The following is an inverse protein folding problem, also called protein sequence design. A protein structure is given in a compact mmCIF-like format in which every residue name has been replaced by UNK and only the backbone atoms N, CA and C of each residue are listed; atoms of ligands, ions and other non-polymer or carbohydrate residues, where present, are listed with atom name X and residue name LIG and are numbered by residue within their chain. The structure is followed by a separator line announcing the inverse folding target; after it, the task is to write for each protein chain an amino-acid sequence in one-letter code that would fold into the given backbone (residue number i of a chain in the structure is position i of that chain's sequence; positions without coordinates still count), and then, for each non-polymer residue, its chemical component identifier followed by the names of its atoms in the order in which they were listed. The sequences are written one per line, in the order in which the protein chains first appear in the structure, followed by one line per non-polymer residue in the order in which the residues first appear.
data_IF_764666860073
#
_entry.id   IF_764666860073
#
_cell.length_a   1.000
_cell.length_b   1.000
_cell.length_c   1.000
_cell.angle_alpha   90.00
_cell.angle_beta   90.00
_cell.angle_gamma   90.00
#
_symmetry.space_group_name_H-M   'P 1'
#
loop_
_entity.id
_entity.type
_entity.pdbx_description
1 polymer ?
#
# COMPACT_ATOMS: atom_id res chain seq x y z
N UNK A 1 5.14 -8.76 -19.13
CA UNK A 1 4.60 -8.46 -17.64
C UNK A 1 3.82 -9.79 -18.18
N UNK A 2 3.93 -11.08 -17.16
CA UNK A 2 3.21 -12.76 -16.95
C UNK A 2 1.93 -12.55 -16.61
N UNK A 3 1.16 -13.17 -16.87
CA UNK A 3 -0.60 -12.51 -16.49
C UNK A 3 -0.90 -13.05 -15.06
N UNK A 4 0.02 -14.10 -14.69
CA UNK A 4 -0.12 -14.50 -13.41
C UNK A 4 0.56 -13.79 -12.49
N UNK A 5 1.43 -13.09 -12.49
CA UNK A 5 2.07 -11.89 -11.55
C UNK A 5 1.39 -10.85 -11.60
N UNK A 6 0.39 -10.71 -12.97
CA UNK A 6 -0.14 -9.49 -12.73
C UNK A 6 -1.38 -8.96 -11.54
N UNK A 7 -1.96 -11.07 -11.61
CA UNK A 7 -3.11 -11.05 -11.36
C UNK A 7 -2.75 -11.15 -9.60
N UNK A 8 -1.40 -11.70 -9.04
CA UNK A 8 -1.11 -11.88 -8.04
C UNK A 8 -1.17 -10.12 -7.14
N UNK A 9 -0.20 -9.26 -8.12
CA UNK A 9 -0.11 -7.85 -7.62
C UNK A 9 -1.25 -7.06 -7.58
N UNK A 10 -2.06 -7.16 -8.40
CA UNK A 10 -3.69 -6.98 -8.36
C UNK A 10 -4.08 -6.98 -6.90
N UNK A 11 -4.08 -7.87 -6.45
CA UNK A 11 -4.48 -8.97 -5.28
C UNK A 11 -3.82 -8.29 -4.13
N UNK A 12 -2.44 -8.28 -4.06
CA UNK A 12 -1.94 -7.28 -3.10
C UNK A 12 -1.64 -6.21 -2.79
N UNK A 13 -1.99 -5.14 -4.12
CA UNK A 13 -2.52 -3.96 -3.78
C UNK A 13 -4.10 -3.51 -3.69
N UNK A 14 -4.34 -4.55 -4.36
CA UNK A 14 -6.37 -4.20 -3.19
C UNK A 14 -6.47 -4.30 -1.58
N UNK A 15 -5.88 -5.28 -1.35
CA UNK A 15 -5.94 -5.86 0.12
C UNK A 15 -4.71 -4.71 0.56
N UNK A 16 -3.86 -3.98 0.12
CA UNK A 16 -3.29 -2.99 0.76
C UNK A 16 -4.12 -1.56 0.78
N UNK A 17 -4.41 -1.30 -0.53
CA UNK A 17 -5.58 -0.45 -0.02
C UNK A 17 -6.84 -0.21 0.58
N UNK A 18 -7.19 -1.44 0.79
CA UNK A 18 -7.85 -1.72 1.81
C UNK A 18 -7.47 -1.14 3.18
N UNK A 19 -6.71 -2.20 3.77
CA UNK A 19 -6.02 -2.29 4.60
C UNK A 19 -4.94 -0.29 5.22
N UNK A 20 -5.16 0.14 4.28
CA UNK A 20 -4.50 1.77 4.52
C UNK A 20 -5.63 2.25 4.64
N UNK A 21 -6.44 2.18 3.80
CA UNK A 21 -8.06 3.45 3.86
C UNK A 21 -8.44 2.58 5.92
N UNK A 22 -8.66 1.57 5.90
CA UNK A 22 -8.89 1.40 7.24
C UNK A 22 -7.98 1.79 8.63
N UNK A 23 -6.85 1.68 8.34
CA UNK A 23 -5.78 2.07 9.29
C UNK A 23 -5.56 3.96 9.26
N UNK A 24 -6.36 4.41 8.05
CA UNK A 24 -6.55 6.03 8.29
C UNK A 24 -7.52 6.46 9.06
N UNK A 25 -8.66 5.43 9.09
CA UNK A 25 -9.85 5.63 9.64
C UNK A 25 -9.90 5.35 10.82
N UNK A 26 -8.84 4.65 11.41
CA UNK A 26 -9.28 4.02 12.94
C UNK A 26 -7.73 5.44 13.53
N UNK A 27 -6.88 5.61 12.96
CA UNK A 27 -6.36 6.21 13.45
C UNK A 27 -6.54 8.06 13.69
N UNK A 28 -7.81 8.06 12.92
CA UNK A 28 -8.36 9.51 12.88
C UNK A 28 -9.25 9.24 14.21
N UNK A 29 -9.54 7.83 15.17
CA UNK A 29 -10.63 7.56 15.88
C UNK A 29 -9.98 7.72 17.10
N UNK A 30 -8.45 7.86 16.99
CA UNK A 30 -7.57 7.77 18.44
C UNK A 30 -7.35 8.79 19.37
N UNK A 31 -7.48 8.56 20.75
CA UNK A 31 -7.08 9.75 21.33
C UNK A 31 -6.37 11.00 21.28
N UNK A 32 -4.87 10.00 21.21
CA UNK A 32 -3.56 10.97 20.72
C UNK A 32 -3.04 10.77 19.33
N UNK A 33 -4.08 12.20 18.25
CA UNK A 33 -3.88 12.14 17.40
C UNK A 33 -2.44 12.77 16.97
N UNK A 34 -1.38 13.05 17.53
CA UNK A 34 -0.51 13.68 17.00
C UNK A 34 0.74 12.58 17.17
N UNK A 35 0.47 11.53 17.79
CA UNK A 35 1.60 10.07 17.67
C UNK A 35 0.76 9.54 15.99
N UNK A 36 -0.37 10.02 15.45
CA UNK A 36 -0.68 9.05 14.20
C UNK A 36 -0.47 10.19 13.06
N UNK A 37 0.03 11.40 13.61
CA UNK A 37 -0.22 12.61 12.22
C UNK A 37 0.44 11.92 10.88
N UNK A 38 1.27 11.26 11.59
CA UNK A 38 2.58 10.87 10.06
C UNK A 38 1.82 9.79 9.52
N UNK A 39 0.92 9.01 10.08
CA UNK A 39 0.82 7.65 9.95
C UNK A 39 -0.49 7.59 9.19
N UNK A 40 -1.31 8.54 9.90
CA UNK A 40 -2.47 9.49 8.35
C UNK A 40 -2.07 9.55 7.46
N UNK A 41 -0.93 10.22 7.46
CA UNK A 41 -0.20 11.61 6.00
C UNK A 41 0.05 9.89 5.59
N UNK A 42 0.82 8.89 5.62
CA UNK A 42 1.34 7.77 5.00
C UNK A 42 0.18 6.67 4.30
N UNK A 43 -0.80 6.18 5.48
CA UNK A 43 -1.94 6.05 5.10
C UNK A 43 -2.82 5.85 3.95
N UNK A 44 -2.70 7.24 3.87
CA UNK A 44 -3.64 8.33 2.65
C UNK A 44 -3.12 8.11 1.62
N UNK A 45 -1.41 8.58 1.59
CA UNK A 45 -0.89 8.58 0.31
C UNK A 45 -0.91 7.32 -0.07
N UNK A 46 -0.54 5.95 0.53
CA UNK A 46 -0.26 4.71 0.31
C UNK A 46 -1.67 4.13 -0.38
N UNK A 47 -2.63 4.55 -0.32
CA UNK A 47 -4.04 4.02 -0.32
C UNK A 47 -4.22 4.85 -2.21
N UNK A 48 -4.17 5.69 -2.43
CA UNK A 48 -3.97 6.89 -3.23
C UNK A 48 -3.15 5.96 -4.71
N UNK A 49 -2.28 5.90 -4.42
CA UNK A 49 -1.26 5.28 -5.17
C UNK A 49 -1.29 3.90 -5.26
N UNK A 50 -1.45 2.81 -4.25
CA UNK A 50 -2.08 2.09 -4.35
C UNK A 50 -3.17 1.78 -5.96
N UNK A 51 -4.16 2.54 -5.27
CA UNK A 51 -5.29 3.14 -6.49
C UNK A 51 -4.57 3.25 -8.01
N UNK A 52 -4.07 4.09 -7.98
CA UNK A 52 -3.38 4.54 -9.57
C UNK A 52 -2.69 3.24 -10.17
N UNK A 53 -1.90 2.29 -9.33
CA UNK A 53 -1.16 1.15 -9.65
C UNK A 53 -2.66 0.32 -9.90
N UNK A 54 -3.39 -0.12 -9.36
CA UNK A 54 -4.39 -0.65 -9.75
C UNK A 54 -5.28 -0.77 -10.98
N UNK A 55 -5.28 0.59 -11.49
CA UNK A 55 -6.00 1.40 -13.01
C UNK A 55 -4.67 1.29 -13.71
N UNK A 56 -3.55 1.49 -13.37
CA UNK A 56 -3.02 1.10 -14.46
C UNK A 56 -2.43 -0.10 -14.70
N UNK A 57 -2.31 -1.08 -13.79
CA UNK A 57 -2.34 -2.38 -14.06
C UNK A 57 -3.37 -3.31 -15.06
N UNK A 58 -4.95 -3.06 -14.53
CA UNK A 58 -6.32 -3.04 -15.03
C UNK A 58 -5.96 -2.70 -16.73
N UNK A 59 -5.69 -1.65 -17.02
CA UNK A 59 -5.68 -0.97 -17.97
C UNK A 59 -4.73 -1.49 -19.06
N UNK A 60 -3.78 -1.95 -18.76
CA UNK A 60 -2.27 -2.52 -19.36
C UNK A 60 -1.86 -1.08 -19.88
N UNK A 61 -1.71 -0.11 -18.74
CA UNK A 61 -1.32 1.18 -19.03
C UNK A 61 0.54 1.25 -19.71
N UNK A 62 0.99 2.30 -20.15
CA UNK A 62 2.57 1.91 -20.68
C UNK A 62 3.00 2.40 -19.76
N UNK A 63 2.77 3.14 -18.52
CA UNK A 63 2.92 3.59 -17.22
C UNK A 63 3.05 2.47 -16.25
N UNK A 64 2.44 1.67 -16.59
CA UNK A 64 2.32 0.36 -15.58
C UNK A 64 3.76 0.09 -14.52
N UNK A 65 4.84 -0.11 -15.11
CA UNK A 65 5.69 -0.67 -14.32
C UNK A 65 6.39 0.88 -13.24
N UNK A 66 6.72 2.02 -13.65
CA UNK A 66 7.14 2.87 -13.19
C UNK A 66 5.81 3.34 -12.26
N UNK A 67 4.75 3.04 -12.10
CA UNK A 67 4.17 3.27 -11.40
C UNK A 67 3.64 2.29 -10.50
N UNK A 68 3.78 1.09 -10.41
CA UNK A 68 4.32 0.26 -9.50
C UNK A 68 5.32 -0.13 -9.14
N UNK A 69 6.54 0.53 -9.62
CA UNK A 69 7.71 0.61 -8.89
C UNK A 69 7.59 1.95 -8.00
N UNK A 70 6.83 3.14 -7.75
CA UNK A 70 6.44 3.75 -7.25
C UNK A 70 5.82 3.32 -5.83
N UNK A 71 4.73 2.36 -6.32
CA UNK A 71 3.62 1.86 -5.10
C UNK A 71 4.27 1.18 -4.39
N UNK A 72 5.63 0.29 -4.66
CA UNK A 72 6.46 -0.60 -3.96
C UNK A 72 6.98 0.47 -2.85
N UNK A 73 7.36 1.94 -3.35
CA UNK A 73 8.45 2.35 -2.37
C UNK A 73 7.64 3.41 -1.38
N UNK A 74 6.12 3.67 -1.68
CA UNK A 74 5.29 4.26 -0.80
C UNK A 74 5.05 2.52 0.40
N UNK A 75 4.69 1.53 -0.32
CA UNK A 75 4.09 0.75 0.54
C UNK A 75 5.07 0.56 1.86
N UNK A 76 6.30 -0.21 1.14
CA UNK A 76 7.12 0.18 2.37
C UNK A 76 7.56 1.17 3.26
N UNK A 77 6.95 2.43 2.96
CA UNK A 77 7.08 3.44 3.70
C UNK A 77 5.86 4.03 4.97
N UNK A 78 4.84 3.50 4.08
CA UNK A 78 3.84 3.46 4.98
C UNK A 78 3.78 2.17 6.17
N UNK A 79 4.56 1.18 5.41
CA UNK A 79 4.88 -0.44 6.68
C UNK A 79 5.72 0.16 7.60
N UNK A 80 7.11 0.87 7.08
CA UNK A 80 8.01 0.92 8.24
C UNK A 80 7.07 2.29 9.26
N UNK A 81 6.52 3.10 8.87
CA UNK A 81 5.55 4.33 9.97
C UNK A 81 4.01 2.89 10.80
N UNK A 82 3.38 2.83 9.90
CA UNK A 82 2.48 1.65 10.78
C UNK A 82 3.00 0.51 12.26
N UNK A 83 4.28 -0.06 11.04
CA UNK A 83 4.90 -0.89 11.99
C UNK A 83 5.44 -0.48 13.28
N UNK A 84 5.41 1.02 13.39
CA UNK A 84 5.80 1.69 15.05
C UNK A 84 4.66 1.16 15.88
N UNK A 85 3.38 1.53 15.79
CA UNK A 85 2.34 1.54 16.11
C UNK A 85 1.68 0.04 16.77
N UNK A 86 1.81 0.21 17.87
CA UNK A 86 0.95 -1.33 18.49
C UNK A 86 -0.27 -1.54 18.45
N UNK A 87 -1.17 -0.83 17.56
CA UNK A 87 -2.59 -1.18 17.17
C UNK A 87 -2.66 -2.36 16.12
N UNK A 88 -3.91 -3.30 16.59
CA UNK A 88 -4.15 -3.79 15.70
C UNK A 88 -4.62 -3.43 13.94
N UNK A 89 -4.79 -2.61 13.75
CA UNK A 89 -5.29 -1.97 12.62
C UNK A 89 -3.93 -1.26 11.64
N UNK A 90 -2.91 -0.77 12.60
CA UNK A 90 -1.81 -0.38 12.56
C UNK A 90 -0.64 -1.72 11.48
N UNK A 91 -0.85 -2.84 13.24
CA UNK A 91 0.01 -3.90 12.33
C UNK A 91 -0.64 -4.60 11.25
N UNK A 92 -1.43 -4.95 10.81
CA UNK A 92 -2.29 -5.11 9.83
C UNK A 92 -1.96 -4.68 8.63
N UNK A 93 -2.11 -3.40 8.39
CA UNK A 93 -1.90 -2.59 7.68
C UNK A 93 -0.13 -2.48 7.05
N UNK A 94 0.97 -2.55 8.30
CA UNK A 94 2.11 -2.77 7.75
C UNK A 94 2.48 -4.03 7.13
N UNK A 95 1.54 -5.33 7.75
CA UNK A 95 1.62 -6.55 7.27
C UNK A 95 1.31 -6.86 5.54
N UNK A 96 0.14 -5.43 5.09
CA UNK A 96 -0.19 -5.41 3.92
C UNK A 96 0.44 -4.76 2.72
N UNK A 97 1.28 -3.86 3.95
CA UNK A 97 2.10 -2.40 3.01
C UNK A 97 3.20 -3.47 2.33
N UNK A 98 3.68 -4.31 3.62
CA UNK A 98 5.03 -5.25 3.29
C UNK A 98 4.93 -6.68 1.74
N UNK A 99 3.47 -7.30 2.01
CA UNK A 99 3.84 -8.18 0.71
C UNK A 99 2.91 -7.25 -0.48
N UNK A 100 2.32 -6.33 -0.64
CA UNK A 100 2.47 -4.98 -1.63
C UNK A 100 3.68 -4.66 -2.08
N UNK A 101 4.12 -4.10 -1.03
CA UNK A 101 5.64 -3.43 -1.76
C UNK A 101 6.58 -4.68 -2.56
N UNK A 102 6.93 -6.00 -1.74
CA UNK A 102 7.44 -7.33 -2.61
C UNK A 102 6.44 -7.65 -4.16
N UNK A 103 5.32 -7.84 -3.75
CA UNK A 103 4.26 -8.23 -5.06
C UNK A 103 4.73 -6.94 -6.24
N UNK A 104 4.64 -5.79 -5.86
CA UNK A 104 5.47 -4.89 -6.78
C UNK A 104 7.12 -4.78 -7.86
N UNK A 105 7.48 -5.00 -6.70
CA UNK A 105 9.32 -5.28 -7.04
C UNK A 105 9.37 -6.50 -7.64
N UNK A 106 8.60 -7.58 -7.54
CA UNK A 106 8.76 -8.72 -8.55
C UNK A 106 8.26 -8.70 -9.83
N UNK A 107 6.80 -7.84 -9.83
CA UNK A 107 6.31 -7.57 -10.73
C UNK A 107 7.12 -7.18 -11.65
N UNK A 108 7.86 -5.49 -11.46
CA UNK A 108 8.93 -4.70 -12.33
C UNK A 108 9.99 -5.64 -12.56
N UNK A 109 10.42 -6.30 -12.01
CA UNK A 109 11.64 -7.48 -12.69
C UNK A 109 11.27 -7.87 -13.62
N UNK A 110 10.48 -8.66 -13.16
CA UNK A 110 9.95 -9.67 -14.97
C UNK A 110 9.67 -9.06 -16.03
#
# INVERSE_FOLDING_TARGET
MERTSVEETLTSVIECMRACNHCFSKSLQEEDLHMFTECIRLTRECSDICTLALNALETDSAFSKPIVALCAQVCDTCAVECGRHQHDHCQACAKACERCAEACRTLVAA
#
